data_IF_690512587021
#
_entry.id   IF_690512587021
#
_cell.length_a   1.000
_cell.length_b   1.000
_cell.length_c   1.000
_cell.angle_alpha   90.00
_cell.angle_beta   90.00
_cell.angle_gamma   90.00
#
_symmetry.space_group_name_H-M   'P 1'
#
loop_
_entity.id
_entity.type
_entity.pdbx_description
1 polymer ?
#
# COMPACT_ATOMS: atom_id res chain seq x y z
N UNK A 1 13.00 -6.68 -4.43
CA UNK A 1 14.49 -5.44 -4.17
C UNK A 1 14.46 -4.54 -5.21
N UNK A 2 14.07 -3.61 -4.72
CA UNK A 2 14.38 -2.36 -5.45
C UNK A 2 15.90 -1.79 -5.34
N UNK A 3 16.26 -0.72 -6.36
CA UNK A 3 17.57 -0.41 -6.21
C UNK A 3 17.76 0.54 -5.96
N UNK A 4 18.15 1.38 -4.80
CA UNK A 4 18.23 3.11 -4.58
C UNK A 4 19.47 3.48 -5.26
N UNK A 5 19.24 4.27 -5.98
CA UNK A 5 20.89 5.08 -6.68
C UNK A 5 21.22 4.72 -8.10
N UNK A 6 22.39 5.03 -8.51
CA UNK A 6 23.33 4.47 -9.83
C UNK A 6 23.83 3.13 -9.74
N UNK A 7 24.38 2.71 -8.76
CA UNK A 7 25.04 1.62 -8.27
C UNK A 7 25.03 0.89 -7.96
N UNK A 8 25.38 -0.23 -9.09
CA UNK A 8 25.03 -1.53 -9.15
C UNK A 8 25.31 -2.10 -7.57
N UNK A 9 24.13 -2.95 -6.91
CA UNK A 9 24.31 -3.42 -5.34
C UNK A 9 24.19 -4.97 -5.74
N UNK A 10 23.25 -5.58 -6.46
CA UNK A 10 23.29 -6.97 -6.73
C UNK A 10 22.95 -7.30 -8.60
N UNK A 11 23.24 -8.31 -8.90
CA UNK A 11 22.68 -9.14 -10.04
C UNK A 11 22.03 -10.62 -9.53
N UNK A 12 20.80 -10.56 -9.25
CA UNK A 12 19.96 -11.92 -9.17
C UNK A 12 19.28 -12.28 -10.26
N UNK A 13 19.68 -13.59 -11.14
CA UNK A 13 19.00 -14.50 -11.90
C UNK A 13 17.68 -14.66 -11.33
N UNK A 14 16.50 -15.51 -12.07
CA UNK A 14 15.72 -15.66 -11.65
C UNK A 14 15.49 -17.11 -11.23
N UNK A 15 16.46 -17.72 -11.17
CA UNK A 15 17.25 -19.66 -11.51
C UNK A 15 17.96 -19.56 -10.01
N UNK A 16 18.65 -18.46 -10.09
CA UNK A 16 19.23 -18.16 -8.53
C UNK A 16 18.19 -18.39 -6.82
N UNK A 17 16.89 -17.83 -7.38
CA UNK A 17 15.83 -18.60 -5.99
C UNK A 17 14.54 -19.45 -6.66
N UNK A 18 14.92 -20.63 -7.47
CA UNK A 18 13.19 -20.63 -8.08
C UNK A 18 12.06 -20.94 -7.19
N UNK A 19 12.59 -20.81 -5.69
CA UNK A 19 10.99 -21.00 -4.87
C UNK A 19 11.66 -19.95 -3.89
N UNK A 20 9.89 -19.40 -3.68
CA UNK A 20 9.67 -18.78 -2.46
C UNK A 20 8.90 -18.81 -1.56
N UNK A 21 9.00 -19.13 -0.56
CA UNK A 21 7.75 -19.30 0.28
C UNK A 21 6.70 -17.85 0.19
N UNK A 22 5.16 -17.99 0.48
CA UNK A 22 4.12 -17.52 0.32
C UNK A 22 3.83 -17.66 1.72
N UNK A 23 4.08 -15.86 2.31
CA UNK A 23 3.62 -16.02 3.74
C UNK A 23 3.31 -14.68 3.83
N UNK A 24 2.39 -14.39 4.61
CA UNK A 24 1.53 -13.35 5.33
C UNK A 24 2.39 -12.10 5.29
N UNK A 25 3.51 -12.00 5.66
CA UNK A 25 4.35 -10.97 4.54
C UNK A 25 4.36 -9.79 3.52
N UNK A 26 4.13 -8.65 3.34
CA UNK A 26 4.04 -8.30 2.24
C UNK A 26 5.65 -7.52 2.30
N UNK A 27 6.61 -7.61 1.45
CA UNK A 27 8.06 -7.18 1.84
C UNK A 27 7.49 -6.27 0.40
N UNK A 28 7.20 -6.53 -0.53
CA UNK A 28 6.98 -5.34 -1.74
C UNK A 28 6.35 -4.10 -2.02
N UNK A 29 5.50 -4.31 -0.82
CA UNK A 29 4.97 -2.84 -0.38
C UNK A 29 5.29 -1.78 0.64
N UNK A 30 6.70 -2.69 0.94
CA UNK A 30 8.01 -1.85 1.41
C UNK A 30 8.23 -0.82 1.08
N UNK A 31 8.31 0.85 1.44
CA UNK A 31 9.04 1.89 1.47
C UNK A 31 9.98 1.73 1.88
N UNK A 32 11.37 1.52 1.30
CA UNK A 32 12.56 1.93 1.93
C UNK A 32 12.84 3.04 2.49
N UNK A 33 13.48 3.42 2.98
CA UNK A 33 13.84 4.54 3.99
C UNK A 33 13.53 5.83 3.50
N UNK A 34 13.32 5.59 2.09
CA UNK A 34 13.03 6.97 1.17
C UNK A 34 11.48 6.96 0.53
N UNK A 35 10.44 6.39 1.14
CA UNK A 35 9.05 6.12 1.19
C UNK A 35 8.03 7.45 0.81
N UNK A 36 7.18 7.57 -0.30
CA UNK A 36 6.61 8.98 -0.78
C UNK A 36 7.03 10.04 0.34
N UNK A 37 7.16 11.28 0.52
CA UNK A 37 7.06 12.39 0.84
C UNK A 37 5.34 12.59 1.69
N UNK A 38 5.43 12.63 2.74
CA UNK A 38 4.52 12.03 3.69
C UNK A 38 3.75 13.88 3.94
N UNK A 39 2.86 13.99 3.23
CA UNK A 39 1.88 15.02 3.42
C UNK A 39 1.01 15.34 4.67
N UNK A 40 0.67 14.17 5.70
CA UNK A 40 0.30 14.13 7.33
C UNK A 40 1.38 13.19 8.20
N UNK A 41 1.14 13.74 9.05
CA UNK A 41 2.51 12.98 10.10
C UNK A 41 2.36 11.58 10.65
N UNK A 42 0.52 11.26 10.15
CA UNK A 42 0.57 9.40 9.82
C UNK A 42 0.02 8.99 8.47
N UNK A 43 0.77 8.67 8.09
CA UNK A 43 0.00 8.45 6.31
C UNK A 43 0.34 7.06 6.19
N UNK A 44 -0.56 5.86 5.58
CA UNK A 44 -0.53 4.94 5.00
C UNK A 44 -0.24 4.61 4.11
N UNK A 45 0.80 3.91 3.58
CA UNK A 45 0.83 3.71 1.91
C UNK A 45 -0.69 3.23 1.02
N UNK A 46 -0.79 3.92 0.02
CA UNK A 46 -1.84 3.64 -0.68
C UNK A 46 -2.35 2.41 -1.38
N UNK A 47 -1.01 1.60 -1.20
CA UNK A 47 -0.98 0.25 -2.06
C UNK A 47 -1.17 -1.08 -1.01
N UNK A 48 -0.85 -0.77 -0.13
CA UNK A 48 -1.40 -1.58 1.26
C UNK A 48 -2.67 -1.19 1.44
N UNK A 49 -3.96 0.09 1.12
CA UNK A 49 -5.11 0.02 1.23
C UNK A 49 -5.71 -0.10 0.16
N UNK A 50 -5.36 -0.33 -1.17
CA UNK A 50 -5.39 -0.95 -2.20
C UNK A 50 -5.91 -2.19 -2.33
N UNK A 51 -4.44 -3.05 -1.90
CA UNK A 51 -4.25 -4.53 -1.98
C UNK A 51 -5.31 -4.76 -0.90
N UNK A 52 -5.88 -4.48 0.34
CA UNK A 52 -6.52 -4.64 1.42
C UNK A 52 -8.13 -4.97 0.45
N UNK A 53 -8.48 -3.41 -0.02
CA UNK A 53 -9.93 -3.24 -0.60
C UNK A 53 -9.94 -4.09 -1.30
N UNK A 54 -9.24 -4.38 -2.33
CA UNK A 54 -9.43 -5.21 -3.71
C UNK A 54 -9.64 -6.59 -3.19
N UNK A 55 -8.99 -6.97 -2.01
CA UNK A 55 -8.97 -8.57 -2.05
C UNK A 55 -10.36 -8.90 -0.86
N UNK A 56 -10.91 -7.73 -0.82
CA UNK A 56 -12.29 -8.04 0.14
C UNK A 56 -13.64 -7.13 0.13
N UNK A 57 -13.78 -6.69 -1.45
CA UNK A 57 -15.05 -6.01 -1.84
C UNK A 57 -15.32 -5.55 -3.01
N UNK A 58 -16.26 -5.49 -3.32
CA UNK A 58 -16.49 -5.03 -5.32
C UNK A 58 -17.21 -3.23 -5.59
N UNK A 59 -16.52 -2.88 -6.36
CA UNK A 59 -16.95 -1.45 -6.86
C UNK A 59 -18.26 -1.58 -6.39
N UNK A 60 -18.77 -0.26 -5.45
CA UNK A 60 -19.85 0.21 -5.35
C UNK A 60 -20.32 -0.27 -3.61
N UNK A 61 -19.69 -1.06 -3.11
CA UNK A 61 -19.41 -1.58 -1.54
C UNK A 61 -19.36 -0.17 -1.18
N UNK A 62 -20.04 0.24 0.38
CA UNK A 62 -19.25 0.97 1.29
C UNK A 62 -17.84 0.36 2.16
N UNK A 63 -16.89 1.14 2.35
CA UNK A 63 -15.62 1.54 3.44
C UNK A 63 -16.39 2.88 4.08
N UNK A 64 -16.26 2.12 5.65
CA UNK A 64 -15.77 2.58 6.77
C UNK A 64 -14.22 2.97 7.31
N UNK A 65 -13.73 4.07 7.53
CA UNK A 65 -12.69 3.95 8.24
C UNK A 65 -12.74 5.73 9.32
N UNK A 66 -13.25 5.46 10.66
CA UNK A 66 -13.54 5.81 11.85
C UNK A 66 -12.26 6.71 12.10
N UNK A 67 -11.22 6.50 11.41
CA UNK A 67 -9.34 7.34 12.10
C UNK A 67 -8.97 7.45 10.99
N UNK A 68 -9.47 8.49 9.76
CA UNK A 68 -9.19 8.53 8.80
C UNK A 68 -7.58 9.55 8.05
N UNK A 69 -7.43 10.00 9.50
CA UNK A 69 -6.22 11.09 9.24
C UNK A 69 -6.25 11.67 8.09
N UNK A 70 -5.19 10.77 7.08
CA UNK A 70 -4.29 11.48 6.05
C UNK A 70 -5.43 11.31 4.79
N UNK A 71 -6.41 10.37 5.16
CA UNK A 71 -7.75 10.73 3.95
C UNK A 71 -7.29 9.17 2.84
N UNK A 72 -5.92 7.84 3.14
CA UNK A 72 -5.60 6.96 2.65
C UNK A 72 -6.84 6.02 2.48
N UNK A 73 -7.72 6.25 2.88
CA UNK A 73 -8.83 5.15 2.38
C UNK A 73 -9.78 5.52 1.58
N UNK A 74 -10.24 6.95 1.56
CA UNK A 74 -11.11 8.05 1.18
C UNK A 74 -10.40 8.04 -0.40
N UNK A 75 -9.01 8.20 -0.24
CA UNK A 75 -9.04 8.54 -1.87
C UNK A 75 -9.03 6.76 -2.69
N UNK A 76 -8.18 6.02 -2.03
CA UNK A 76 -8.03 4.40 -2.49
C UNK A 76 -9.40 4.17 -3.00
N UNK A 77 -10.36 4.35 -2.00
CA UNK A 77 -12.02 4.17 -2.44
C UNK A 77 -12.24 4.95 -3.75
N UNK A 78 -12.36 6.29 -3.61
CA UNK A 78 -12.93 6.84 -4.82
C UNK A 78 -12.26 6.49 -6.28
N UNK A 79 -10.55 6.05 -6.40
CA UNK A 79 -9.86 5.39 -6.99
C UNK A 79 -10.83 4.15 -7.89
N UNK A 80 -11.07 2.96 -6.78
CA UNK A 80 -11.65 2.21 -7.08
C UNK A 80 -13.09 2.22 -7.46
N UNK A 81 -14.06 3.04 -7.29
CA UNK A 81 -15.70 3.03 -6.91
C UNK A 81 -16.18 2.57 -6.13
N UNK A 82 -16.01 2.56 -4.88
CA UNK A 82 -16.37 2.05 -3.83
C UNK A 82 -16.87 3.10 -2.96
N UNK A 83 -18.47 3.56 -2.45
CA UNK A 83 -18.69 4.57 -1.59
C UNK A 83 -17.71 4.59 -0.24
N UNK A 84 -17.74 5.53 0.50
CA UNK A 84 -17.08 5.67 1.59
C UNK A 84 -17.71 6.48 2.45
N UNK A 85 -17.41 6.54 3.92
CA UNK A 85 -17.71 7.17 4.86
C UNK A 85 -15.98 7.14 5.88
N UNK A 86 -15.67 8.32 6.01
CA UNK A 86 -14.75 8.55 7.12
C UNK A 86 -14.77 9.78 8.04
N UNK A 87 -14.13 9.29 8.91
CA UNK A 87 -14.42 10.28 10.42
C UNK A 87 -13.37 10.34 10.94
N UNK A 88 -12.76 11.38 11.30
CA UNK A 88 -11.54 11.82 12.02
C UNK A 88 -11.80 12.97 13.49
N UNK A 89 -10.82 13.12 13.86
CA UNK A 89 -11.13 14.07 15.79
C UNK A 89 -10.47 15.54 15.36
N UNK A 90 -9.34 15.75 14.45
CA UNK A 90 -8.36 16.24 14.64
C UNK A 90 -8.78 17.98 13.54
#
# INVERSE_FOLDING_TARGET
>A
MYGVGTTLNYKNYHDDFPYRQVVSLWDDIRSSGFGDDKLYVVQTQAEAVERCMLMTTDPGDLILDPTCGSGTTAHVAEQWGRRWITIDTS
#
